data_IF_391903213350
#
_entry.id   IF_391903213350
#
_cell.length_a   1.000
_cell.length_b   1.000
_cell.length_c   1.000
_cell.angle_alpha   90.00
_cell.angle_beta   90.00
_cell.angle_gamma   90.00
#
_symmetry.space_group_name_H-M   'P 1'
#
loop_
_entity.id
_entity.type
_entity.pdbx_description
1 polymer ?
#
# COMPACT_ATOMS: atom_id res chain seq x y z
N UNK A 1 55.50 -13.27 16.78
CA UNK A 1 54.51 -12.85 15.78
C UNK A 1 53.67 -11.32 15.77
N UNK A 2 54.56 -10.50 14.87
CA UNK A 2 53.33 -9.14 14.83
C UNK A 2 53.81 -8.51 13.00
N UNK A 3 54.29 -9.22 12.47
CA UNK A 3 54.45 -8.94 11.04
C UNK A 3 53.11 -9.14 9.87
N UNK A 4 52.24 -9.84 10.61
CA UNK A 4 51.38 -10.37 9.45
C UNK A 4 49.87 -9.75 9.52
N UNK A 5 49.66 -8.76 10.52
CA UNK A 5 48.47 -7.93 10.70
C UNK A 5 48.70 -6.66 9.97
N UNK A 6 49.76 -6.00 9.64
CA UNK A 6 50.36 -4.78 8.68
C UNK A 6 49.39 -4.89 7.29
N UNK A 7 50.08 -6.19 6.77
CA UNK A 7 50.04 -6.35 5.12
C UNK A 7 47.94 -6.29 4.59
N UNK A 8 47.85 -7.42 5.80
CA UNK A 8 46.43 -7.87 5.36
C UNK A 8 45.44 -6.13 5.35
N UNK A 9 45.62 -5.30 6.20
CA UNK A 9 45.10 -3.79 6.55
C UNK A 9 44.85 -2.85 5.54
N UNK A 10 46.37 -2.76 4.52
CA UNK A 10 46.79 -1.99 3.79
C UNK A 10 45.95 -2.86 2.16
N UNK A 11 45.86 -4.03 2.40
CA UNK A 11 45.15 -4.37 1.00
C UNK A 11 43.98 -4.30 0.83
N UNK A 12 43.19 -4.51 2.30
CA UNK A 12 41.88 -3.98 2.67
C UNK A 12 41.62 -2.25 1.94
N UNK A 13 42.25 -1.76 2.38
CA UNK A 13 42.55 0.23 1.99
C UNK A 13 42.74 0.09 0.65
N UNK A 14 43.54 -0.32 0.45
CA UNK A 14 43.80 -0.45 -1.46
C UNK A 14 42.74 -0.83 -2.09
N UNK A 15 41.84 -1.85 -1.97
CA UNK A 15 41.13 -2.23 -2.28
C UNK A 15 39.59 -1.56 -2.03
N UNK A 16 39.38 -1.28 -1.10
CA UNK A 16 38.47 -0.33 -0.57
C UNK A 16 38.32 1.09 -1.45
N UNK A 17 39.80 1.62 -1.43
CA UNK A 17 39.84 3.31 -2.22
C UNK A 17 39.99 2.53 -3.88
N UNK A 18 40.31 1.16 -4.45
CA UNK A 18 40.00 1.07 -5.63
C UNK A 18 38.72 1.05 -6.45
N UNK A 19 37.62 0.43 -5.52
CA UNK A 19 36.17 0.43 -5.32
C UNK A 19 35.67 1.74 -5.27
N UNK A 20 36.35 2.73 -4.75
CA UNK A 20 35.74 3.99 -4.53
C UNK A 20 36.05 4.55 -5.83
N UNK A 21 37.79 4.44 -6.29
CA UNK A 21 37.87 5.04 -7.70
C UNK A 21 36.76 4.43 -9.03
N UNK A 22 36.70 3.49 -8.83
CA UNK A 22 36.26 2.54 -9.89
C UNK A 22 34.38 2.62 -9.78
N UNK A 23 33.52 3.17 -8.59
CA UNK A 23 32.22 3.55 -8.25
C UNK A 23 32.17 4.98 -9.54
N UNK A 24 31.33 4.78 -10.71
CA UNK A 24 30.86 5.87 -11.30
C UNK A 24 30.18 5.78 -10.71
N UNK A 25 29.42 7.52 -10.78
CA UNK A 25 27.93 7.69 -9.92
C UNK A 25 26.92 7.55 -10.81
N UNK A 26 25.77 7.06 -10.63
CA UNK A 26 24.59 6.14 -11.05
C UNK A 26 24.64 7.23 -12.41
N UNK A 27 24.44 7.12 -14.07
CA UNK A 27 24.76 7.64 -15.23
C UNK A 27 23.17 7.92 -15.36
N UNK A 28 22.23 7.27 -15.17
CA UNK A 28 21.09 6.99 -15.29
C UNK A 28 20.12 7.36 -14.19
N UNK A 29 18.98 7.72 -14.08
CA UNK A 29 17.76 8.16 -13.19
C UNK A 29 17.52 6.97 -12.45
N UNK A 30 17.28 6.19 -12.95
CA UNK A 30 16.75 4.21 -12.35
C UNK A 30 17.73 4.18 -11.47
N UNK A 31 18.65 4.24 -11.92
CA UNK A 31 20.08 3.30 -10.75
C UNK A 31 20.66 4.90 -9.80
N UNK A 32 20.13 6.16 -9.57
CA UNK A 32 19.67 7.43 -8.35
C UNK A 32 19.20 6.68 -7.78
N UNK A 33 17.52 6.36 -8.65
CA UNK A 33 16.26 6.11 -7.05
C UNK A 33 17.09 5.06 -6.76
N UNK A 34 17.52 3.88 -7.29
CA UNK A 34 18.12 2.47 -6.40
C UNK A 34 18.85 2.89 -5.65
N UNK A 35 19.76 3.66 -5.72
CA UNK A 35 20.95 4.12 -5.05
C UNK A 35 20.55 5.09 -3.42
N UNK A 36 19.66 6.03 -3.86
CA UNK A 36 18.86 6.35 -2.49
C UNK A 36 18.20 5.66 -1.58
N UNK A 37 17.61 4.65 -2.49
CA UNK A 37 16.57 3.82 -1.50
C UNK A 37 17.55 2.86 -0.65
N UNK A 38 18.56 2.32 -1.28
CA UNK A 38 19.32 1.57 -0.37
C UNK A 38 19.94 2.04 0.30
N UNK A 39 20.39 3.37 -0.13
CA UNK A 39 21.19 4.32 1.29
C UNK A 39 20.06 4.61 1.97
N UNK A 40 18.30 5.30 1.90
CA UNK A 40 17.59 5.39 2.93
C UNK A 40 17.44 4.21 3.89
N UNK A 41 16.98 2.83 3.39
CA UNK A 41 16.96 1.90 4.02
C UNK A 41 17.97 1.48 5.08
N UNK A 42 19.21 2.20 4.23
CA UNK A 42 20.63 1.86 5.10
C UNK A 42 20.74 2.66 6.64
N UNK A 43 20.42 4.14 6.30
CA UNK A 43 20.55 4.83 6.79
C UNK A 43 19.23 5.13 7.93
N UNK A 44 17.82 4.40 8.12
CA UNK A 44 16.98 4.35 8.74
C UNK A 44 17.50 3.02 9.40
N UNK A 45 18.05 1.92 9.10
CA UNK A 45 18.49 1.01 9.95
C UNK A 45 19.78 1.40 11.17
N UNK A 46 20.52 2.86 10.22
CA UNK A 46 21.59 2.94 11.34
C UNK A 46 21.05 4.28 12.03
N UNK A 47 19.84 4.69 12.35
CA UNK A 47 19.54 5.49 12.77
C UNK A 47 19.92 5.94 14.45
N UNK A 48 19.80 5.03 14.69
CA UNK A 48 20.54 4.71 16.45
C UNK A 48 21.74 5.21 16.52
N UNK A 49 22.40 5.26 15.31
CA UNK A 49 23.88 5.88 15.64
C UNK A 49 23.94 7.12 16.03
N UNK A 50 23.07 8.00 15.19
CA UNK A 50 23.09 9.41 15.20
C UNK A 50 22.48 10.17 16.73
N UNK A 51 22.73 11.57 16.68
CA UNK A 51 22.08 12.35 17.83
C UNK A 51 20.39 11.94 17.34
N UNK A 52 19.82 12.50 18.18
CA UNK A 52 18.53 12.36 18.44
C UNK A 52 17.73 13.19 17.50
N UNK A 53 18.72 14.47 17.79
CA UNK A 53 17.63 15.70 16.60
C UNK A 53 18.04 15.42 15.29
N UNK A 54 19.21 14.70 15.13
CA UNK A 54 19.35 14.29 13.21
C UNK A 54 18.56 13.02 13.53
N UNK A 55 18.49 12.30 14.58
CA UNK A 55 16.99 10.93 13.70
C UNK A 55 16.40 11.43 13.59
N UNK A 56 15.39 12.81 14.13
CA UNK A 56 14.07 13.12 14.05
C UNK A 56 14.22 13.90 12.17
N UNK A 57 15.13 15.06 12.24
CA UNK A 57 15.51 15.72 11.08
C UNK A 57 15.55 14.65 9.64
N UNK A 58 16.43 13.68 9.63
CA UNK A 58 16.47 12.51 8.94
C UNK A 58 14.92 11.89 8.44
N UNK A 59 14.52 10.75 9.90
CA UNK A 59 13.33 10.39 9.01
C UNK A 59 12.26 11.45 8.73
N UNK A 60 11.95 12.65 9.16
CA UNK A 60 10.93 13.88 8.51
C UNK A 60 11.24 13.89 7.09
N UNK A 61 12.35 14.39 7.05
CA UNK A 61 12.84 14.33 5.56
C UNK A 61 12.56 13.33 4.62
N UNK A 62 13.19 12.12 5.11
CA UNK A 62 12.76 10.68 4.26
C UNK A 62 11.40 10.51 3.83
N UNK A 63 10.50 10.87 4.88
CA UNK A 63 9.04 10.52 5.18
C UNK A 63 8.19 11.47 4.50
N UNK A 64 8.96 12.74 4.41
CA UNK A 64 7.58 14.00 4.14
C UNK A 64 8.03 14.57 2.41
N UNK A 65 9.39 13.65 1.84
CA UNK A 65 9.85 14.85 0.95
C UNK A 65 10.66 13.69 -0.08
N UNK A 66 10.73 12.51 0.37
CA UNK A 66 10.90 11.46 -0.64
C UNK A 66 10.24 11.17 -1.90
N UNK A 67 10.54 10.92 -3.02
CA UNK A 67 9.95 11.06 -4.08
C UNK A 67 9.43 9.43 -4.09
N UNK A 68 10.03 8.56 -3.40
CA UNK A 68 10.12 7.05 -3.08
C UNK A 68 8.82 6.61 -2.00
N UNK A 69 7.75 5.41 -2.76
CA UNK A 69 6.99 5.26 -1.60
C UNK A 69 8.30 4.29 -0.86
N UNK A 70 8.42 3.45 -1.37
CA UNK A 70 9.52 2.54 -0.14
C UNK A 70 10.13 3.10 0.63
N UNK A 71 11.21 4.10 0.39
CA UNK A 71 11.77 5.04 1.18
C UNK A 71 10.65 5.48 2.55
N UNK A 72 9.56 5.85 2.43
CA UNK A 72 8.63 6.35 2.91
C UNK A 72 8.50 6.25 3.81
N UNK A 73 7.81 4.53 3.23
CA UNK A 73 6.95 3.62 3.96
C UNK A 73 9.05 2.92 5.32
N UNK A 74 9.50 2.64 4.61
CA UNK A 74 10.71 2.17 5.16
C UNK A 74 11.37 3.50 6.49
N UNK A 75 11.10 5.02 6.41
CA UNK A 75 10.78 5.94 7.41
C UNK A 75 10.22 5.90 7.89
N UNK A 76 8.80 5.08 8.06
CA UNK A 76 7.61 4.82 9.21
C UNK A 76 8.37 4.17 10.40
N UNK A 77 9.31 2.87 9.77
CA UNK A 77 9.59 2.16 10.80
C UNK A 77 11.03 2.96 11.60
N UNK A 78 11.42 3.73 11.34
CA UNK A 78 12.68 4.55 11.81
C UNK A 78 11.44 5.77 12.99
N UNK A 79 10.40 5.82 12.64
CA UNK A 79 9.48 6.76 13.61
C UNK A 79 9.37 6.33 15.04
N UNK A 80 9.35 5.05 15.18
CA UNK A 80 9.32 4.36 16.62
C UNK A 80 10.90 4.87 17.34
N UNK A 81 11.49 5.36 16.54
CA UNK A 81 12.78 5.63 17.72
C UNK A 81 12.73 6.93 18.29
N UNK A 82 11.80 7.91 17.93
CA UNK A 82 11.90 9.26 18.12
C UNK A 82 10.88 9.30 19.24
N UNK A 83 10.60 10.78 19.99
CA UNK A 83 9.88 10.36 21.46
C UNK A 83 8.32 10.34 20.67
N UNK A 84 7.04 9.52 21.55
CA UNK A 84 5.85 9.56 21.49
C UNK A 84 5.11 10.50 20.39
N UNK A 85 5.62 11.78 20.86
CA UNK A 85 4.56 13.26 20.46
C UNK A 85 4.88 13.09 19.02
N UNK A 86 6.23 13.48 18.62
CA UNK A 86 6.41 13.61 17.73
C UNK A 86 6.58 12.39 16.46
N UNK A 87 6.46 10.89 17.31
CA UNK A 87 6.60 10.34 16.51
C UNK A 87 4.73 9.75 15.71
N UNK A 88 4.08 10.21 17.09
CA UNK A 88 2.15 10.18 17.12
C UNK A 88 2.26 11.10 15.54
N UNK A 89 2.65 12.31 15.58
CA UNK A 89 2.16 13.41 14.51
C UNK A 89 2.88 13.32 12.91
N UNK A 90 4.05 12.01 13.15
CA UNK A 90 5.10 12.05 11.86
C UNK A 90 3.84 10.68 11.08
N UNK A 91 3.32 9.73 11.89
CA UNK A 91 2.64 8.52 11.67
C UNK A 91 1.05 9.36 11.27
N UNK A 92 0.61 10.32 11.96
CA UNK A 92 -0.32 11.23 11.16
C UNK A 92 -0.63 11.62 9.91
N UNK A 93 0.58 12.21 9.36
CA UNK A 93 1.45 12.80 8.01
C UNK A 93 1.65 11.55 7.11
N UNK A 94 1.78 10.71 7.89
CA UNK A 94 2.48 9.55 6.66
C UNK A 94 1.18 8.62 6.74
N UNK A 95 -0.43 8.90 7.08
CA UNK A 95 -1.69 8.62 7.00
C UNK A 95 -2.39 8.80 5.56
N UNK A 96 -1.86 10.22 5.48
CA UNK A 96 -2.20 10.96 4.22
C UNK A 96 -1.60 11.04 3.24
N UNK A 97 -0.49 9.71 3.09
CA UNK A 97 0.46 9.26 1.42
C UNK A 97 -0.77 8.56 0.42
N UNK A 98 -0.45 8.99 -0.62
CA UNK A 98 -1.29 8.24 -1.58
C UNK A 98 -0.96 6.76 -1.76
N UNK A 99 0.18 6.36 -1.31
CA UNK A 99 0.54 5.06 -1.63
C UNK A 99 0.28 4.27 0.04
N UNK A 100 -0.58 3.08 -0.38
CA UNK A 100 -1.00 2.35 0.22
C UNK A 100 -0.80 1.43 1.68
N UNK A 101 0.60 1.37 0.90
CA UNK A 101 2.10 0.48 1.77
C UNK A 101 2.44 1.35 2.95
N UNK A 102 2.92 2.64 2.20
CA UNK A 102 3.39 3.31 3.86
C UNK A 102 2.20 3.56 4.93
N UNK A 103 1.02 3.80 4.58
CA UNK A 103 -0.53 3.62 5.61
C UNK A 103 0.05 2.09 6.13
N UNK A 104 -0.39 0.83 5.56
CA UNK A 104 -0.42 -0.51 6.08
C UNK A 104 0.88 -0.15 6.96
N UNK A 105 2.43 0.68 6.77
CA UNK A 105 3.47 0.35 7.52
C UNK A 105 3.32 1.01 9.03
N UNK A 106 2.38 1.99 8.88
CA UNK A 106 1.59 3.17 9.79
C UNK A 106 0.92 2.13 10.63
N UNK A 107 -0.18 1.03 10.16
CA UNK A 107 -0.61 0.49 11.22
C UNK A 107 -0.11 -0.82 11.37
N UNK A 108 0.68 -1.35 11.28
CA UNK A 108 2.11 -2.43 11.22
C UNK A 108 2.79 -1.79 12.63
N UNK A 109 3.31 -0.21 12.80
CA UNK A 109 4.20 0.05 13.48
C UNK A 109 3.76 0.47 14.76
N UNK A 110 2.30 1.46 14.50
CA UNK A 110 1.66 1.96 15.68
C UNK A 110 1.58 1.27 17.17
N UNK A 111 1.29 0.03 16.90
CA UNK A 111 1.46 -0.84 18.06
C UNK A 111 2.61 -0.90 19.12
N UNK A 112 3.40 -0.04 18.97
CA UNK A 112 4.79 0.11 19.41
C UNK A 112 4.87 1.34 20.56
N UNK A 113 4.11 2.24 19.99
CA UNK A 113 3.69 3.65 20.71
C UNK A 113 3.00 3.38 22.02
N UNK A 114 3.06 3.89 22.67
CA UNK A 114 2.09 4.15 23.89
C UNK A 114 0.31 4.01 23.56
N UNK A 115 -0.37 3.40 24.42
CA UNK A 115 -1.86 3.28 23.70
C UNK A 115 -2.80 4.56 23.23
N UNK A 116 -2.47 5.61 24.07
CA UNK A 116 -3.09 6.76 23.90
C UNK A 116 -2.75 7.62 22.26
N UNK A 117 -1.72 6.71 21.90
CA UNK A 117 -1.07 7.56 20.64
C UNK A 117 -1.36 6.52 19.63
N UNK A 118 -1.12 5.39 19.74
CA UNK A 118 -1.27 4.30 19.29
C UNK A 118 -2.77 3.70 18.68
N UNK A 119 -3.77 3.91 18.91
CA UNK A 119 -5.64 3.51 19.03
C UNK A 119 -5.98 4.60 18.38
N UNK A 120 -5.75 6.21 18.32
CA UNK A 120 -6.18 7.26 17.65
C UNK A 120 -5.58 6.46 15.73
N UNK A 121 -4.19 6.01 15.61
CA UNK A 121 -3.76 5.91 14.49
C UNK A 121 -5.07 4.42 14.04
N UNK A 122 -4.74 3.79 14.79
CA UNK A 122 -5.09 2.46 14.77
C UNK A 122 -6.98 2.69 13.93
N UNK A 123 -7.76 3.20 14.98
CA UNK A 123 -9.09 3.58 14.58
C UNK A 123 -9.04 3.90 13.57
N UNK A 124 -8.24 5.14 13.03
CA UNK A 124 -8.56 6.08 11.68
C UNK A 124 -7.96 5.10 10.72
N UNK A 125 -7.02 3.94 10.83
CA UNK A 125 -6.60 3.01 9.71
C UNK A 125 -7.95 2.09 9.60
N UNK A 126 -8.28 2.10 10.42
CA UNK A 126 -10.09 0.81 10.14
C UNK A 126 -11.23 1.28 9.29
N UNK A 127 -10.75 2.68 9.15
CA UNK A 127 -11.97 3.35 7.99
C UNK A 127 -11.48 3.78 6.54
N UNK A 128 -10.02 3.49 6.40
CA UNK A 128 -8.97 3.73 5.42
C UNK A 128 -9.75 2.74 4.08
N UNK A 129 -10.29 3.51 3.03
CA UNK A 129 -10.70 3.10 1.41
C UNK A 129 -9.83 1.48 0.91
N UNK A 130 -8.62 1.79 1.45
CA UNK A 130 -7.71 0.33 0.90
C UNK A 130 -7.81 -0.83 2.09
N UNK A 131 -8.36 -1.88 1.73
CA UNK A 131 -8.71 -3.13 2.46
C UNK A 131 -7.37 -3.58 3.23
N UNK A 132 -6.23 -3.63 2.56
CA UNK A 132 -5.11 -4.05 3.51
C UNK A 132 -4.79 -3.40 4.63
N UNK A 133 -4.92 -2.02 4.55
CA UNK A 133 -4.67 -1.04 5.81
C UNK A 133 -5.92 -1.22 7.06
N UNK A 134 -6.83 -1.27 6.84
CA UNK A 134 -8.27 -2.03 7.26
C UNK A 134 -8.02 -3.24 7.78
N UNK A 135 -7.33 -4.15 7.25
CA UNK A 135 -6.91 -5.67 8.09
C UNK A 135 -5.86 -5.56 8.61
N UNK A 136 -4.85 -4.88 8.44
CA UNK A 136 -3.31 -4.57 9.71
C UNK A 136 -3.94 -3.75 10.69
N UNK A 137 -4.87 -2.81 10.58
CA UNK A 137 -5.19 -1.98 11.72
C UNK A 137 -6.12 -2.86 12.61
N UNK A 138 -7.25 -4.08 11.69
CA UNK A 138 -8.04 -4.74 12.67
C UNK A 138 -7.39 -5.78 13.09
N UNK A 139 -6.01 -6.48 12.92
CA UNK A 139 -5.25 -6.93 13.46
C UNK A 139 -4.54 -6.71 14.52
N UNK A 140 -4.30 -5.18 14.38
CA UNK A 140 -3.45 -4.54 15.42
C UNK A 140 -4.24 -4.46 16.63
N UNK A 141 -5.72 -4.06 16.34
CA UNK A 141 -6.43 -4.04 17.83
C UNK A 141 -7.09 -4.81 18.43
N UNK A 142 -6.79 -5.99 17.56
CA UNK A 142 -7.06 -7.55 18.30
C UNK A 142 -5.57 -8.44 18.94
N UNK A 143 -4.75 -7.76 18.49
CA UNK A 143 -3.48 -7.94 19.77
C UNK A 143 -3.90 -7.28 20.66
N UNK A 144 -3.82 -5.98 21.00
CA UNK A 144 -4.21 -4.78 21.82
C UNK A 144 -5.51 -4.95 22.68
N UNK A 145 -6.05 -6.18 22.41
CA UNK A 145 -7.43 -6.42 22.75
C UNK A 145 -8.20 -5.06 23.20
N UNK A 146 -8.19 -4.13 22.50
CA UNK A 146 -9.07 -2.42 21.91
C UNK A 146 -10.21 -2.45 22.34
N UNK A 147 -10.93 -2.82 23.28
CA UNK A 147 -12.12 -2.45 23.53
C UNK A 147 -12.82 -1.47 23.27
N UNK A 148 -12.51 -0.21 23.02
CA UNK A 148 -13.09 0.91 22.48
C UNK A 148 -13.04 0.84 20.85
N UNK A 149 -12.23 0.24 20.12
CA UNK A 149 -12.81 0.03 19.28
C UNK A 149 -13.78 -0.95 18.24
N UNK A 150 -14.64 -1.35 19.35
CA UNK A 150 -15.70 -2.18 19.14
C UNK A 150 -16.75 -1.30 18.23
N UNK A 151 -17.39 -0.52 18.73
CA UNK A 151 -18.30 -0.18 17.60
C UNK A 151 -17.58 0.67 15.90
N UNK A 152 -16.51 0.43 15.89
CA UNK A 152 -16.13 0.83 14.49
C UNK A 152 -15.86 -0.28 13.78
N UNK A 153 -14.92 -1.89 14.57
CA UNK A 153 -15.33 -3.23 14.21
C UNK A 153 -16.68 -3.56 13.85
N UNK A 154 -17.62 -3.04 14.23
CA UNK A 154 -19.28 -3.57 14.15
C UNK A 154 -19.44 -2.82 12.79
N UNK A 155 -19.33 -1.40 12.89
CA UNK A 155 -19.82 -0.83 11.67
C UNK A 155 -19.52 -1.38 10.48
N UNK A 156 -17.86 -1.39 10.24
CA UNK A 156 -17.60 -2.02 8.98
C UNK A 156 -17.82 -3.79 9.44
N UNK A 157 -18.49 -4.69 10.27
CA UNK A 157 -18.89 -5.62 9.51
C UNK A 157 -20.04 -5.51 9.25
N UNK A 158 -20.83 -4.38 8.98
CA UNK A 158 -21.97 -4.09 8.67
C UNK A 158 -21.95 -3.36 6.80
N UNK A 159 -20.44 -2.53 6.83
CA UNK A 159 -20.63 -1.78 5.88
C UNK A 159 -19.49 -2.63 4.61
N UNK A 160 -18.74 -3.33 5.02
CA UNK A 160 -17.37 -3.96 4.32
C UNK A 160 -17.98 -5.28 3.33
N UNK A 161 -17.47 -5.52 2.26
CA UNK A 161 -18.12 -6.71 1.43
C UNK A 161 -16.98 -7.41 1.68
N UNK A 162 -15.53 -7.43 1.58
CA UNK A 162 -14.93 -8.46 1.77
C UNK A 162 -15.21 -9.56 2.76
N UNK A 163 -14.70 -10.69 2.31
CA UNK A 163 -14.67 -12.07 3.14
C UNK A 163 -13.64 -12.04 3.90
N UNK A 164 -12.51 -12.20 3.47
CA UNK A 164 -12.01 -11.69 4.39
C UNK A 164 -11.72 -10.56 5.75
N UNK A 165 -11.63 -9.73 5.59
CA UNK A 165 -11.93 -8.65 6.43
C UNK A 165 -13.03 -8.61 7.46
N UNK A 166 -14.14 -9.28 6.81
CA UNK A 166 -15.37 -9.74 7.37
C UNK A 166 -15.13 -11.33 8.58
N UNK A 167 -14.17 -11.92 7.77
CA UNK A 167 -13.69 -13.02 8.99
C UNK A 167 -12.79 -12.68 10.12
N UNK A 168 -11.82 -11.48 9.52
CA UNK A 168 -10.66 -11.16 10.93
C UNK A 168 -11.87 -10.06 12.10
N UNK A 169 -12.48 -9.19 11.32
CA UNK A 169 -13.72 -8.53 12.12
C UNK A 169 -14.35 -9.22 13.29
N UNK A 170 -14.50 -10.40 12.60
CA UNK A 170 -15.45 -11.41 13.69
C UNK A 170 -14.88 -11.74 15.26
N UNK A 171 -13.07 -12.24 14.43
CA UNK A 171 -12.21 -12.51 15.26
C UNK A 171 -11.94 -11.71 16.20
N UNK A 172 -11.47 -10.21 15.75
CA UNK A 172 -11.02 -9.47 16.21
C UNK A 172 -12.29 -9.19 17.30
N UNK A 173 -13.30 -9.30 17.35
CA UNK A 173 -14.66 -8.60 18.13
C UNK A 173 -15.20 -9.98 19.08
N UNK A 174 -14.59 -11.23 18.40
CA UNK A 174 -14.37 -12.02 19.96
C UNK A 174 -13.25 -11.89 20.85
N UNK A 175 -12.08 -11.49 20.39
CA UNK A 175 -10.49 -11.43 20.79
C UNK A 175 -11.00 -10.22 22.15
N UNK A 176 -11.75 -9.34 21.66
CA UNK A 176 -12.05 -7.95 22.51
C UNK A 176 -12.96 -7.83 23.57
N UNK A 177 -14.23 -8.70 23.09
CA UNK A 177 -15.78 -8.85 23.81
C UNK A 177 -15.80 -9.95 24.95
N UNK A 178 -14.70 -10.82 24.01
CA UNK A 178 -15.15 -12.37 24.77
C UNK A 178 -16.67 -13.05 24.74
N UNK A 179 -17.06 -12.47 23.37
CA UNK A 179 -18.71 -13.08 23.09
C UNK A 179 -18.26 -14.28 21.88
N UNK A 180 -18.83 -14.90 22.25
CA UNK A 180 -18.77 -16.65 21.89
C UNK A 180 -19.14 -16.55 19.95
N UNK A 181 -19.76 -15.30 19.37
CA UNK A 181 -20.14 -15.57 18.23
C UNK A 181 -18.38 -15.54 17.03
N UNK A 182 -18.81 -16.97 16.53
CA UNK A 182 -17.03 -17.17 15.17
C UNK A 182 -18.15 -17.91 14.21
N UNK A 183 -17.36 -17.58 13.04
CA UNK A 183 -17.14 -18.95 12.03
C UNK A 183 -15.37 -18.82 11.43
N UNK A 184 -15.38 -20.13 11.30
CA UNK A 184 -14.04 -20.27 10.37
C UNK A 184 -14.26 -19.57 8.75
N UNK A 185 -12.97 -19.20 8.46
CA UNK A 185 -13.04 -18.41 6.64
C UNK A 185 -13.54 -20.25 6.00
N UNK A 186 -13.37 -21.57 6.44
CA UNK A 186 -13.96 -22.22 5.56
C UNK A 186 -15.18 -23.21 6.26
N UNK A 187 -16.20 -22.17 6.58
CA UNK A 187 -17.10 -22.77 7.24
C UNK A 187 -18.44 -22.02 5.68
N UNK A 188 -19.46 -22.93 5.73
CA UNK A 188 -19.96 -22.78 4.44
C UNK A 188 -20.51 -20.94 4.55
N UNK A 189 -20.67 -20.19 3.53
CA UNK A 189 -21.47 -18.88 3.08
C UNK A 189 -22.28 -18.21 4.29
N UNK A 190 -23.36 -19.04 4.17
CA UNK A 190 -24.82 -19.20 4.80
C UNK A 190 -24.10 -19.09 6.46
N UNK A 191 -23.57 -20.07 7.15
CA UNK A 191 -22.86 -19.68 8.18
C UNK A 191 -22.08 -18.61 8.51
N UNK A 192 -21.41 -18.47 8.12
CA UNK A 192 -20.66 -17.21 8.29
C UNK A 192 -21.37 -15.86 8.21
N UNK A 193 -22.72 -15.94 7.49
CA UNK A 193 -23.61 -14.48 7.25
C UNK A 193 -24.42 -14.67 8.44
N UNK A 194 -25.05 -15.89 8.97
CA UNK A 194 -25.42 -16.13 10.15
C UNK A 194 -24.57 -15.46 11.05
N UNK A 195 -23.27 -15.89 11.81
CA UNK A 195 -22.64 -15.59 12.66
C UNK A 195 -22.37 -14.08 12.27
N UNK A 196 -22.17 -13.38 11.51
CA UNK A 196 -22.84 -11.77 11.20
C UNK A 196 -23.48 -11.02 11.68
N UNK A 197 -25.07 -11.81 11.65
CA UNK A 197 -25.75 -11.61 12.05
C UNK A 197 -26.13 -11.62 13.47
N UNK A 198 -25.69 -12.75 14.07
CA UNK A 198 -25.33 -12.51 15.82
C UNK A 198 -24.84 -11.28 16.45
N UNK A 199 -23.60 -10.78 15.35
CA UNK A 199 -22.86 -9.73 15.60
C UNK A 199 -23.75 -8.42 16.08
N UNK A 200 -24.84 -8.72 14.81
CA UNK A 200 -25.42 -7.42 14.95
C UNK A 200 -26.40 -7.18 15.84
N UNK A 201 -26.89 -8.61 15.68
CA UNK A 201 -28.16 -8.51 16.62
C UNK A 201 -27.61 -8.27 18.39
N UNK A 202 -26.41 -8.97 18.60
CA UNK A 202 -25.72 -8.64 20.19
C UNK A 202 -25.86 -6.98 20.12
N UNK A 203 -25.15 -6.54 19.14
CA UNK A 203 -24.46 -4.94 19.19
C UNK A 203 -25.64 -4.23 19.45
N UNK A 204 -26.91 -4.18 19.08
CA UNK A 204 -27.94 -3.43 19.05
C UNK A 204 -28.29 -3.61 20.48
N UNK A 205 -28.11 -4.63 21.44
CA UNK A 205 -28.13 -3.82 22.85
C UNK A 205 -27.29 -3.77 23.92
N UNK A 206 -26.16 -3.98 23.25
CA UNK A 206 -24.41 -3.90 23.79
C UNK A 206 -24.14 -2.00 23.50
N UNK A 207 -24.27 -1.84 22.29
CA UNK A 207 -23.92 -0.38 22.13
C UNK A 207 -23.86 0.59 22.58
N UNK A 208 -25.15 0.76 24.18
CA UNK A 208 -25.22 1.77 24.97
C UNK A 208 -24.06 1.88 26.06
N UNK A 209 -23.23 0.78 26.15
CA UNK A 209 -22.00 0.37 27.21
C UNK A 209 -20.73 0.66 26.23
N UNK A 210 -21.04 1.42 25.55
CA UNK A 210 -19.96 1.36 24.38
C UNK A 210 -19.59 3.24 24.12
N UNK A 211 -18.41 3.90 24.32
CA UNK A 211 -18.64 5.22 24.07
C UNK A 211 -18.58 5.47 22.11
N UNK A 212 -19.49 6.27 22.26
CA UNK A 212 -19.67 6.61 20.39
C UNK A 212 -18.37 6.89 19.94
N UNK A 213 -17.23 5.83 19.19
CA UNK A 213 -16.18 6.44 18.77
C UNK A 213 -16.76 6.75 17.19
N UNK A 214 -16.42 7.61 16.69
CA UNK A 214 -16.66 7.91 14.94
C UNK A 214 -15.25 8.14 14.36
N UNK A 215 -13.89 7.18 13.97
CA UNK A 215 -13.25 7.63 13.42
C UNK A 215 -12.82 8.74 11.72
N UNK A 216 -12.92 9.07 11.63
CA UNK A 216 -12.93 10.39 10.23
C UNK A 216 -11.88 9.89 9.55
N UNK A 217 -11.96 9.29 8.40
CA UNK A 217 -11.24 8.55 7.40
C UNK A 217 -9.95 9.64 7.03
N UNK A 218 -8.91 9.07 6.79
CA UNK A 218 -7.99 10.34 6.49
C UNK A 218 -8.13 9.68 5.03
N UNK A 219 -8.51 11.06 4.28
CA UNK A 219 -7.97 10.75 2.77
C UNK A 219 -6.34 10.63 2.60
N UNK A 220 -6.18 10.71 0.93
CA UNK A 220 -4.75 10.90 0.77
C UNK A 220 -4.74 11.97 0.38
N UNK A 221 -3.67 12.97 0.54
CA UNK A 221 -3.68 14.78 0.41
C UNK A 221 -1.95 14.33 -0.17
N UNK A 222 -1.50 13.74 0.32
CA UNK A 222 0.20 13.82 -0.68
C UNK A 222 -0.08 13.30 -2.09
N UNK A 223 0.08 13.39 -3.61
CA UNK A 223 0.24 13.42 -4.56
C UNK A 223 1.67 13.64 -5.21
N UNK A 224 1.96 12.73 -6.12
CA UNK A 224 3.10 12.89 -6.91
C UNK A 224 2.50 13.25 -8.58
N UNK A 225 3.16 13.71 -9.54
CA UNK A 225 3.36 14.12 -10.68
C UNK A 225 3.29 12.56 -11.41
N UNK A 226 2.82 11.79 -12.43
CA UNK A 226 2.65 11.42 -13.32
C UNK A 226 4.27 11.14 -14.36
N UNK A 227 4.73 10.25 -14.50
CA UNK A 227 5.84 10.46 -15.21
C UNK A 227 4.99 10.83 -16.58
N UNK A 228 6.41 11.41 -17.33
CA UNK A 228 6.28 12.05 -18.96
C UNK A 228 6.20 11.19 -20.07
N UNK A 229 5.14 9.85 -20.01
CA UNK A 229 5.32 8.81 -20.41
C UNK A 229 3.85 8.68 -21.28
N UNK A 230 3.94 8.22 -22.46
CA UNK A 230 2.60 7.95 -23.86
C UNK A 230 2.77 6.45 -23.64
N UNK A 231 1.90 6.03 -22.53
CA UNK A 231 1.29 4.23 -23.21
C UNK A 231 1.08 4.38 -24.58
N UNK A 232 1.33 3.57 -25.68
CA UNK A 232 0.82 2.82 -26.62
C UNK A 232 -0.02 1.76 -26.30
N UNK A 233 -1.65 1.35 -26.50
CA UNK A 233 -2.34 0.46 -26.26
C UNK A 233 -1.94 -0.61 -27.58
N UNK A 234 -2.39 -1.84 -27.25
CA UNK A 234 -2.35 -2.74 -28.53
C UNK A 234 -3.02 -2.79 -29.27
N UNK A 235 -4.08 -1.91 -29.28
CA UNK A 235 -5.22 -1.33 -30.33
C UNK A 235 -4.43 0.14 -31.48
N UNK A 236 -3.47 0.03 -30.63
CA UNK A 236 -3.00 1.23 -31.40
C UNK A 236 -2.82 2.87 -30.96
N UNK A 237 -4.10 2.91 -29.75
CA UNK A 237 -3.92 4.07 -29.03
C UNK A 237 -3.40 4.72 -28.27
N UNK A 238 -3.35 5.83 -27.81
CA UNK A 238 -2.13 6.68 -27.20
C UNK A 238 -2.67 7.51 -25.99
N UNK A 239 -2.55 6.91 -24.60
CA UNK A 239 -2.65 7.48 -23.55
C UNK A 239 -1.39 7.91 -22.81
N UNK A 240 -1.96 9.29 -22.62
CA UNK A 240 -0.79 10.26 -22.05
C UNK A 240 -1.17 9.79 -20.45
N UNK A 241 0.02 9.23 -19.19
CA UNK A 241 -0.18 9.90 -17.94
C UNK A 241 -0.26 10.84 -17.39
N UNK A 242 0.27 12.12 -18.08
CA UNK A 242 0.36 13.32 -17.21
C UNK A 242 -0.84 14.27 -17.78
N UNK A 243 -1.74 13.92 -18.50
CA UNK A 243 -2.85 14.24 -19.59
C UNK A 243 -3.60 13.13 -19.67
N UNK A 244 -4.23 12.44 -18.77
CA UNK A 244 -5.33 11.43 -19.16
C UNK A 244 -6.89 11.88 -19.68
N UNK A 245 -7.31 11.48 -20.32
CA UNK A 245 -8.67 12.19 -21.09
C UNK A 245 -9.82 11.86 -19.81
N UNK A 246 -9.57 10.65 -19.33
CA UNK A 246 -11.01 10.76 -17.94
C UNK A 246 -9.67 10.57 -16.84
N UNK A 247 -9.68 10.02 -15.41
CA UNK A 247 -9.52 9.43 -14.54
C UNK A 247 -8.65 8.27 -15.24
N UNK A 248 -7.29 7.72 -14.96
CA UNK A 248 -6.75 6.83 -15.34
C UNK A 248 -6.38 5.33 -14.17
N UNK A 249 -6.76 4.69 -14.44
CA UNK A 249 -6.96 3.11 -13.15
C UNK A 249 -5.67 2.27 -14.50
N UNK A 250 -4.21 2.54 -13.97
CA UNK A 250 -3.50 2.18 -14.72
C UNK A 250 -2.99 0.32 -13.99
N UNK A 251 -3.04 -0.56 -14.44
CA UNK A 251 -2.86 -2.03 -13.97
C UNK A 251 -1.71 -2.67 -14.68
N UNK A 252 -0.03 -2.49 -13.85
CA UNK A 252 0.78 -3.46 -13.73
C UNK A 252 0.85 -4.61 -13.60
N UNK A 253 0.85 -5.64 -14.90
CA UNK A 253 0.44 -6.83 -14.12
C UNK A 253 0.97 -8.24 -15.56
N UNK A 254 0.98 -9.39 -15.59
CA UNK A 254 1.27 -10.44 -16.33
C UNK A 254 0.66 -11.39 -16.33
N UNK A 255 0.44 -12.68 -17.44
CA UNK A 255 -0.14 -13.65 -17.37
C UNK A 255 0.35 -14.58 -16.68
N UNK A 256 1.22 -14.56 -16.29
CA UNK A 256 1.76 -15.78 -15.21
C UNK A 256 2.07 -15.20 -13.79
N UNK A 257 1.58 -14.09 -13.63
CA UNK A 257 1.17 -13.27 -12.04
C UNK A 257 0.33 -13.99 -11.44
N UNK A 258 0.21 -14.98 -10.59
CA UNK A 258 -1.11 -15.30 -9.71
C UNK A 258 -1.59 -14.15 -9.19
N UNK A 259 -1.38 -13.50 -8.73
CA UNK A 259 -1.83 -12.05 -7.69
C UNK A 259 -2.49 -11.56 -8.67
N UNK A 260 -1.73 -10.99 -9.85
CA UNK A 260 -2.49 -10.36 -11.19
C UNK A 260 -3.75 -11.20 -11.10
N UNK A 261 -4.09 -12.67 -11.42
CA UNK A 261 -5.21 -13.25 -11.97
C UNK A 261 -6.04 -13.14 -11.10
N UNK A 262 -5.82 -12.92 -9.69
CA UNK A 262 -6.51 -12.95 -8.36
C UNK A 262 -7.30 -11.58 -8.74
N UNK A 263 -6.85 -9.96 -9.18
CA UNK A 263 -7.31 -8.80 -8.79
C UNK A 263 -7.98 -9.13 -10.44
N UNK A 264 -8.24 -9.37 -11.19
CA UNK A 264 -8.82 -9.57 -12.89
C UNK A 264 -9.98 -9.50 -12.76
N UNK A 265 -10.66 -10.38 -12.30
CA UNK A 265 -12.55 -10.49 -11.85
C UNK A 265 -12.83 -8.84 -11.48
N UNK A 266 -11.96 -8.58 -10.30
CA UNK A 266 -12.96 -7.18 -9.85
C UNK A 266 -12.06 -6.21 -10.50
N UNK A 267 -11.27 -6.20 -11.51
CA UNK A 267 -10.73 -4.81 -12.78
C UNK A 267 -11.88 -5.24 -14.04
N UNK A 268 -12.32 -6.60 -14.14
CA UNK A 268 -13.54 -6.31 -15.02
C UNK A 268 -14.63 -5.75 -14.77
N UNK A 269 -14.97 -6.15 -13.77
CA UNK A 269 -16.19 -5.61 -12.65
C UNK A 269 -16.56 -4.04 -13.25
N UNK A 270 -15.41 -3.81 -12.43
CA UNK A 270 -15.16 -2.30 -12.36
C UNK A 270 -15.23 -1.40 -13.90
N UNK A 271 -14.05 -2.36 -14.79
CA UNK A 271 -14.83 -1.36 -16.34
C UNK A 271 -16.43 -1.89 -16.58
N UNK A 272 -16.70 -2.81 -16.63
CA UNK A 272 -17.88 -2.71 -16.77
C UNK A 272 -18.86 -1.92 -16.05
N UNK A 273 -18.71 -1.44 -14.99
CA UNK A 273 -19.67 -0.22 -14.03
C UNK A 273 -19.36 0.80 -14.17
N UNK A 274 -17.65 1.26 -14.85
CA UNK A 274 -17.38 2.87 -14.83
C UNK A 274 -16.53 2.81 -15.70
N UNK A 275 -16.55 1.98 -16.69
CA UNK A 275 -15.52 2.89 -17.83
C UNK A 275 -15.88 3.75 -18.93
N UNK A 276 -17.28 4.06 -18.77
CA UNK A 276 -17.43 5.74 -18.63
C UNK A 276 -16.91 6.74 -18.61
N UNK A 277 -16.68 6.40 -16.72
CA UNK A 277 -16.02 7.45 -16.20
C UNK A 277 -14.74 7.41 -16.02
N UNK A 278 -14.06 5.99 -15.83
CA UNK A 278 -12.53 5.67 -15.97
C UNK A 278 -12.09 5.41 -16.79
N UNK A 279 -11.44 5.81 -17.19
CA UNK A 279 -10.31 4.61 -18.47
C UNK A 279 -9.32 3.69 -17.76
N UNK A 280 -9.63 2.50 -18.03
CA UNK A 280 -8.68 1.49 -17.22
C UNK A 280 -7.65 0.72 -18.50
N UNK A 281 -6.29 1.11 -17.95
CA UNK A 281 -5.49 0.21 -19.07
C UNK A 281 -4.44 -0.91 -18.34
N UNK A 282 -4.39 -1.87 -18.33
CA UNK A 282 -3.35 -2.98 -18.63
C UNK A 282 -2.01 -3.13 -19.03
N UNK A 283 -1.18 -3.11 -18.50
CA UNK A 283 0.39 -2.60 -18.91
C UNK A 283 0.81 -4.23 -18.83
N UNK A 284 1.06 -5.02 -19.40
CA UNK A 284 1.85 -6.10 -19.03
C UNK A 284 3.35 -6.46 -19.44
N UNK A 285 3.99 -7.02 -18.45
CA UNK A 285 5.21 -7.47 -18.63
C UNK A 285 5.70 -8.11 -18.25
N UNK A 286 6.97 -8.59 -18.44
CA UNK A 286 7.94 -9.85 -19.04
C UNK A 286 6.95 -11.14 -20.09
N UNK A 287 6.23 -10.52 -20.96
CA UNK A 287 5.21 -11.57 -21.76
C UNK A 287 6.38 -12.57 -22.73
N UNK A 288 6.10 -13.94 -22.31
CA UNK A 288 7.04 -14.63 -23.39
C UNK A 288 6.58 -14.50 -24.69
N UNK A 289 5.13 -14.58 -25.06
CA UNK A 289 4.42 -14.74 -26.24
C UNK A 289 4.43 -13.23 -26.58
N UNK A 290 4.64 -11.93 -25.77
CA UNK A 290 4.45 -10.84 -26.10
C UNK A 290 3.31 -10.57 -26.32
N UNK A 291 2.84 -9.23 -27.41
CA UNK A 291 1.64 -9.00 -27.44
C UNK A 291 0.61 -9.96 -27.92
N UNK A 292 0.76 -10.80 -28.47
CA UNK A 292 -0.14 -12.12 -28.97
C UNK A 292 -0.87 -12.87 -28.11
N UNK A 293 0.48 -13.14 -26.97
CA UNK A 293 -0.15 -13.85 -25.79
C UNK A 293 -1.21 -13.15 -24.91
N UNK A 294 -0.71 -11.85 -24.81
CA UNK A 294 -1.68 -11.34 -23.94
C UNK A 294 -3.38 -11.09 -24.67
N UNK A 295 -3.17 -10.50 -25.98
CA UNK A 295 -4.82 -10.41 -26.61
C UNK A 295 -5.03 -12.04 -26.86
N UNK A 296 -4.53 -13.18 -26.55
CA UNK A 296 -5.38 -14.42 -26.22
C UNK A 296 -5.71 -14.96 -25.08
N UNK A 297 -4.94 -14.26 -24.02
CA UNK A 297 -5.23 -14.46 -22.59
C UNK A 297 -6.19 -13.54 -22.15
N UNK A 298 -6.23 -12.26 -23.09
CA UNK A 298 -7.40 -11.41 -22.35
C UNK A 298 -8.82 -11.88 -22.99
N UNK A 299 -8.64 -12.43 -24.15
CA UNK A 299 -9.94 -12.84 -25.35
C UNK A 299 -10.56 -14.29 -24.26
N UNK A 300 -9.71 -14.91 -23.78
CA UNK A 300 -10.22 -15.92 -22.71
C UNK A 300 -10.48 -15.62 -21.31
N UNK A 301 -10.16 -14.53 -20.96
CA UNK A 301 -10.52 -14.05 -19.62
C UNK A 301 -11.54 -13.30 -19.65
N UNK A 302 -11.80 -12.81 -20.49
CA UNK A 302 -12.62 -11.45 -20.93
C UNK A 302 -12.87 -10.37 -20.73
N UNK A 303 -11.24 -9.78 -20.68
CA UNK A 303 -10.91 -8.85 -20.44
C UNK A 303 -11.11 -7.81 -21.71
N UNK A 304 -11.79 -6.30 -21.24
CA UNK A 304 -12.56 -5.54 -22.58
C UNK A 304 -11.70 -3.99 -22.70
N UNK A 305 -11.57 -4.22 -21.40
CA UNK A 305 -10.45 -3.13 -21.01
C UNK A 305 -8.78 -3.12 -22.10
N UNK A 306 -8.90 -2.04 -22.74
CA UNK A 306 -7.36 -1.95 -23.42
C UNK A 306 -6.22 -2.30 -22.32
N UNK A 307 -4.93 -2.95 -23.24
CA UNK A 307 -4.11 -3.25 -22.65
C UNK A 307 -2.67 -2.43 -23.38
N UNK A 308 -1.97 -3.20 -23.46
CA UNK A 308 -0.29 -2.57 -23.39
C UNK A 308 0.98 -3.04 -23.17
N UNK A 309 1.96 -3.07 -24.00
CA UNK A 309 2.89 -4.12 -23.33
C UNK A 309 3.88 -3.06 -22.72
N UNK A 310 4.29 -3.37 -21.77
CA UNK A 310 5.52 -2.67 -20.63
C UNK A 310 7.04 -1.88 -20.97
N UNK A 311 6.87 -1.23 -21.16
CA UNK A 311 8.28 -0.46 -21.83
C UNK A 311 9.70 -1.03 -20.79
N UNK A 312 10.64 -0.34 -20.72
CA UNK A 312 11.65 -0.38 -19.95
C UNK A 312 11.24 0.75 -19.10
N UNK A 313 11.67 2.03 -20.01
CA UNK A 313 11.04 3.57 -19.92
C UNK A 313 9.99 3.51 -18.57
N UNK A 314 8.81 2.47 -19.02
CA UNK A 314 7.99 2.92 -17.90
C UNK A 314 8.00 2.14 -16.78
N UNK A 315 8.68 0.77 -16.84
CA UNK A 315 9.02 0.18 -15.37
C UNK A 315 9.66 1.09 -14.83
N UNK A 316 11.23 1.76 -15.14
CA UNK A 316 11.70 2.81 -14.45
C UNK A 316 10.86 4.02 -13.81
N UNK A 317 10.41 4.57 -14.63
CA UNK A 317 9.79 5.88 -14.15
C UNK A 317 8.73 5.22 -12.92
N UNK A 318 7.96 4.23 -13.01
CA UNK A 318 7.48 3.66 -11.98
C UNK A 318 8.17 2.90 -11.16
N UNK A 319 9.00 2.67 -10.65
CA UNK A 319 9.59 2.17 -9.83
C UNK A 319 9.27 0.39 -9.66
N UNK A 320 9.17 -0.10 -10.53
CA UNK A 320 8.08 -1.39 -11.40
C UNK A 320 9.49 -2.48 -10.81
N UNK A 321 9.32 -3.16 -10.04
CA UNK A 321 9.89 -4.65 -8.90
C UNK A 321 9.58 -5.76 -8.85
N UNK A 322 7.92 -5.68 -9.34
CA UNK A 322 6.91 -6.98 -9.48
C UNK A 322 5.79 -6.31 -9.31
N UNK A 323 4.59 -7.32 -9.64
CA UNK A 323 3.50 -6.85 -10.18
C UNK A 323 2.32 -8.12 -9.20
N UNK A 324 0.93 -7.65 -9.10
CA UNK A 324 0.33 -6.53 -9.34
C UNK A 324 1.22 -5.23 -9.06
N UNK A 325 0.84 -4.17 -9.56
CA UNK A 325 1.07 -2.79 -9.56
C UNK A 325 -0.65 -2.24 -9.93
N UNK A 326 -1.36 -0.83 -9.42
CA UNK A 326 -2.40 -0.18 -9.76
C UNK A 326 -2.18 0.86 -8.81
N UNK A 327 -2.17 1.80 -10.33
CA UNK A 327 -2.13 3.39 -9.70
C UNK A 327 -3.66 4.17 -10.41
N UNK A 328 -4.09 5.00 -9.53
CA UNK A 328 -5.27 5.58 -9.88
C UNK A 328 -4.66 7.03 -9.82
N UNK A 329 -4.65 7.75 -11.11
CA UNK A 329 -3.86 8.91 -11.70
C UNK A 329 -5.67 9.83 -12.40
N UNK A 330 -5.18 11.05 -11.82
CA UNK A 330 -6.83 12.14 -12.15
C UNK A 330 -5.78 12.58 -13.60
N UNK A 331 -7.27 12.94 -14.03
CA UNK A 331 -7.32 13.91 -15.01
C UNK A 331 -5.61 15.25 -15.68
N UNK A 332 -5.39 15.78 -14.03
CA UNK A 332 -4.05 16.50 -14.40
C UNK A 332 -2.99 15.80 -14.31
N UNK A 333 -2.80 14.38 -14.02
CA UNK A 333 -1.48 13.55 -14.29
C UNK A 333 -1.03 13.54 -12.86
N UNK A 334 -1.77 13.62 -11.78
CA UNK A 334 -1.17 13.54 -10.32
C UNK A 334 -1.62 11.71 -10.10
N UNK A 335 -0.76 11.39 -9.29
CA UNK A 335 -0.83 10.10 -8.72
C UNK A 335 -1.44 10.24 -7.75
N UNK A 336 -3.04 9.89 -6.93
CA UNK A 336 -3.86 10.04 -6.50
C UNK A 336 -3.95 8.92 -5.15
N UNK A 337 -3.31 7.25 -5.80
CA UNK A 337 -3.74 6.31 -5.31
C UNK A 337 -2.48 5.56 -5.82
N UNK A 338 -1.82 4.53 -5.31
CA UNK A 338 -0.69 3.52 -5.34
C UNK A 338 -0.91 2.31 -4.52
N UNK A 339 -1.28 1.01 -5.56
CA UNK A 339 -1.21 -0.17 -4.72
C UNK A 339 -0.52 -1.02 -4.80
N UNK A 340 0.18 -1.96 -4.42
CA UNK A 340 1.46 -2.78 -4.24
C UNK A 340 0.48 -3.88 -4.25
N UNK A 341 0.41 -4.69 -4.83
CA UNK A 341 -0.56 -6.42 -4.85
C UNK A 341 -1.80 -6.61 -5.16
N UNK A 342 -2.57 -7.51 -5.20
CA UNK A 342 -3.81 -7.27 -5.73
C UNK A 342 -4.81 -6.53 -4.43
N UNK A 343 -6.17 -5.72 -5.26
CA UNK A 343 -6.92 -5.13 -4.61
C UNK A 343 -8.41 -5.45 -4.98
N UNK A 344 -9.35 -5.58 -4.48
CA UNK A 344 -10.38 -5.90 -4.42
C UNK A 344 -11.50 -4.61 -5.05
N UNK A 345 -12.64 -5.10 -5.80
CA UNK A 345 -13.50 -4.01 -6.06
C UNK A 345 -14.20 -2.51 -5.30
N UNK A 346 -14.41 -2.94 -4.09
CA UNK A 346 -14.33 -2.41 -2.93
C UNK A 346 -13.47 -1.42 -2.66
N UNK A 347 -12.12 -1.58 -3.08
CA UNK A 347 -10.75 -0.98 -2.78
C UNK A 347 -10.91 0.56 -3.97
N UNK A 348 -11.02 -0.44 -5.08
CA UNK A 348 -11.39 0.80 -6.26
C UNK A 348 -12.58 1.94 -6.75
N UNK A 349 -13.35 1.02 -6.07
CA UNK A 349 -14.86 1.56 -5.72
C UNK A 349 -14.71 3.16 -4.63
N UNK A 350 -14.26 2.86 -3.35
CA UNK A 350 -13.68 3.75 -2.49
C UNK A 350 -13.47 5.26 -3.13
N UNK A 351 -11.86 4.31 -3.37
CA UNK A 351 -10.68 5.56 -4.04
C UNK A 351 -11.58 6.88 -5.17
N UNK A 352 -12.24 5.47 -6.10
CA UNK A 352 -12.82 6.41 -7.39
C UNK A 352 -14.19 7.61 -6.11
N UNK A 353 -14.68 7.19 -5.08
CA UNK A 353 -15.33 7.89 -4.65
C UNK A 353 -15.11 8.94 -4.31
N UNK A 354 -13.75 8.95 -3.37
CA UNK A 354 -12.42 9.82 -3.13
C UNK A 354 -12.19 10.79 -4.38
N UNK A 355 -11.88 10.09 -5.18
CA UNK A 355 -12.01 11.64 -5.98
C UNK A 355 -13.36 12.37 -6.76
N UNK A 356 -14.06 11.89 -5.87
CA UNK A 356 -15.18 12.85 -6.45
C UNK A 356 -15.67 13.02 -7.72
N UNK A 357 -15.57 12.14 -9.01
CA UNK A 357 -15.76 11.67 -9.71
C UNK A 357 -17.46 11.47 -10.50
#
# INVERSE_FOLDING_TARGET
MRKSVLLVGVAVVAVAVVVRLLYKPPEDAHERHHAEEAEAVQTIDALSQLPLAEQEARVRHYLLESPSKTVRAAAVEGVTRLDPATARALLEAALRDYAAEVRVRVAAVAPRLPREHAVPLLLTCVVDHDTQVRQAAITALQNLRERRAVPVLIQLLRDDTNETTQHLLMGALRAVTGQPFYARFTDPPEKRAQVRQQWLAWWQKAQRSYEDIRPQPIHPQRTVAAPDIVVQTLEGERVSLRQPPKPLLLNLWGTWCAGCQEELPDLIALHRKYGDRVLIVGVAFDEPEGAAGVRRFCAQKGIQYPQAMGTKALAEALDVHGVPQTLLIDTQGSIRFWWDGARDLGTFERALQLLRL
#
